data_IF_703691805644
#
_entry.id   IF_703691805644
#
_cell.length_a   1.000
_cell.length_b   1.000
_cell.length_c   1.000
_cell.angle_alpha   90.00
_cell.angle_beta   90.00
_cell.angle_gamma   90.00
#
_symmetry.space_group_name_H-M   'P 1'
#
loop_
_entity.id
_entity.type
_entity.pdbx_description
1 polymer ?
#
# COMPACT_ATOMS: atom_id res chain seq x y z
N UNK A 1 6.51 21.88 -52.21
CA UNK A 1 5.45 21.23 -51.85
C UNK A 1 4.19 22.30 -51.39
N UNK A 2 2.91 22.17 -51.84
CA UNK A 2 2.17 24.02 -52.13
C UNK A 2 1.53 23.06 -50.64
N UNK A 3 1.38 22.33 -49.77
CA UNK A 3 0.18 21.93 -49.28
C UNK A 3 1.22 21.68 -47.52
N UNK A 4 2.50 21.66 -47.57
CA UNK A 4 3.48 21.20 -46.40
C UNK A 4 3.26 22.12 -45.25
N UNK A 5 2.31 23.48 -45.42
CA UNK A 5 2.12 24.36 -44.11
C UNK A 5 0.85 23.55 -43.24
N UNK A 6 0.24 23.46 -44.32
CA UNK A 6 -1.61 22.70 -44.19
C UNK A 6 -1.80 21.59 -43.44
N UNK A 7 -0.71 20.85 -43.97
CA UNK A 7 -0.38 19.11 -43.06
C UNK A 7 0.39 19.24 -42.10
N UNK A 8 1.22 20.30 -41.80
CA UNK A 8 1.64 20.73 -40.84
C UNK A 8 0.73 21.11 -39.35
N UNK A 9 0.19 22.23 -39.85
CA UNK A 9 -0.62 22.83 -38.69
C UNK A 9 -1.46 21.81 -38.58
N UNK A 10 -2.36 20.94 -39.59
CA UNK A 10 -3.99 20.28 -39.38
C UNK A 10 -2.96 18.78 -38.40
N UNK A 11 -1.73 18.62 -38.51
CA UNK A 11 -1.01 17.60 -37.93
C UNK A 11 -0.81 17.94 -36.63
N UNK A 12 -0.32 19.18 -36.05
CA UNK A 12 -0.14 19.72 -35.14
C UNK A 12 -1.46 19.52 -34.22
N UNK A 13 -2.24 20.50 -35.14
CA UNK A 13 -4.18 20.71 -34.15
C UNK A 13 -4.11 19.29 -33.80
N UNK A 14 -4.08 17.98 -34.71
CA UNK A 14 -4.70 17.18 -34.35
C UNK A 14 -4.05 16.44 -33.02
N UNK A 15 -2.41 16.23 -32.97
CA UNK A 15 -1.91 16.11 -31.76
C UNK A 15 -2.56 16.88 -30.67
N UNK A 16 -2.32 18.20 -30.71
CA UNK A 16 -2.67 19.23 -29.50
C UNK A 16 -4.10 18.99 -28.51
N UNK A 17 -5.23 18.41 -29.92
CA UNK A 17 -6.45 18.39 -29.28
C UNK A 17 -6.53 17.06 -28.96
N UNK A 18 -5.85 16.25 -29.53
CA UNK A 18 -5.70 14.95 -28.57
C UNK A 18 -5.01 14.74 -27.20
N UNK A 19 -3.80 15.04 -27.21
CA UNK A 19 -3.39 15.41 -26.07
C UNK A 19 -4.24 16.33 -25.05
N UNK A 20 -4.81 17.37 -25.24
CA UNK A 20 -4.97 18.18 -24.61
C UNK A 20 -6.98 17.32 -23.99
N UNK A 21 -7.55 16.76 -25.08
CA UNK A 21 -8.39 16.51 -24.60
C UNK A 21 -8.15 15.00 -23.16
N UNK A 22 -7.31 14.45 -23.26
CA UNK A 22 -6.96 13.33 -22.49
C UNK A 22 -6.48 13.76 -21.15
N UNK A 23 -5.78 15.04 -21.40
CA UNK A 23 -5.44 15.75 -19.87
C UNK A 23 -6.34 16.30 -19.39
N UNK A 24 -7.72 17.03 -20.32
CA UNK A 24 -8.91 17.94 -19.18
C UNK A 24 -9.42 16.60 -18.49
N UNK A 25 -9.84 15.36 -19.68
CA UNK A 25 -10.65 14.85 -19.27
C UNK A 25 -10.16 14.00 -17.60
N UNK A 26 -8.83 13.45 -17.98
CA UNK A 26 -7.86 13.17 -16.91
C UNK A 26 -8.13 14.17 -15.04
N UNK A 27 -7.63 15.47 -15.50
CA UNK A 27 -7.90 16.28 -14.78
C UNK A 27 -9.32 16.16 -13.79
N UNK A 28 -10.12 16.37 -15.00
CA UNK A 28 -11.64 16.63 -14.47
C UNK A 28 -11.88 15.21 -13.45
N UNK A 29 -11.55 14.15 -14.27
CA UNK A 29 -11.87 13.11 -13.41
C UNK A 29 -10.93 13.02 -11.50
N UNK A 30 -9.87 13.47 -11.75
CA UNK A 30 -8.70 12.94 -10.60
C UNK A 30 -8.93 14.73 -9.47
N UNK A 31 -8.04 15.42 -10.14
CA UNK A 31 -8.06 16.74 -9.34
C UNK A 31 -9.28 17.44 -9.09
N UNK A 32 -11.06 16.87 -8.72
CA UNK A 32 -11.58 18.00 -7.66
C UNK A 32 -11.76 16.57 -6.53
N UNK A 33 -11.15 15.34 -6.71
CA UNK A 33 -11.25 14.19 -5.87
C UNK A 33 -11.03 15.06 -4.08
N UNK A 34 -12.40 15.18 -3.53
CA UNK A 34 -12.32 15.54 -2.32
C UNK A 34 -12.12 14.17 -1.46
N UNK A 35 -11.98 14.24 0.35
CA UNK A 35 -12.05 13.24 1.16
C UNK A 35 -13.56 13.21 1.01
N UNK A 36 -13.81 11.60 1.13
CA UNK A 36 -15.56 11.15 1.61
C UNK A 36 -15.51 10.94 2.59
N UNK A 37 -17.10 11.73 3.15
CA UNK A 37 -17.36 12.09 4.62
C UNK A 37 -18.60 10.47 4.35
N UNK A 38 -18.07 9.93 5.49
CA UNK A 38 -19.03 8.90 5.69
C UNK A 38 -20.42 9.20 6.38
N UNK A 39 -21.22 8.74 5.99
CA UNK A 39 -22.44 8.85 6.29
C UNK A 39 -23.11 8.36 8.06
N UNK A 40 -22.69 7.21 8.52
CA UNK A 40 -22.43 6.58 9.62
C UNK A 40 -21.38 6.76 10.20
N UNK A 41 -20.11 7.08 10.35
CA UNK A 41 -18.99 7.30 11.13
C UNK A 41 -18.84 8.57 11.53
N UNK A 42 -19.38 9.77 10.52
CA UNK A 42 -19.59 11.07 10.04
C UNK A 42 -17.99 11.61 10.39
N UNK A 43 -16.79 10.61 9.70
CA UNK A 43 -15.50 10.48 9.48
C UNK A 43 -14.78 10.71 8.27
N UNK A 44 -13.96 11.38 7.84
CA UNK A 44 -13.15 12.00 6.62
C UNK A 44 -12.56 10.97 6.04
N UNK A 45 -12.50 10.32 4.78
CA UNK A 45 -11.74 9.05 4.40
C UNK A 45 -11.10 9.89 3.07
N UNK A 46 -9.52 9.20 2.34
CA UNK A 46 -8.65 9.30 3.97
C UNK A 46 -8.66 9.63 4.70
N UNK A 47 -7.60 8.78 5.69
CA UNK A 47 -7.50 9.59 6.93
C UNK A 47 -5.94 10.38 6.94
N UNK A 48 -5.87 11.27 7.25
CA UNK A 48 -4.18 11.78 7.16
C UNK A 48 -3.46 11.04 7.84
N UNK A 49 -2.34 10.32 7.28
CA UNK A 49 -1.12 9.90 7.78
C UNK A 49 -0.51 10.53 9.06
N UNK A 50 -0.60 9.47 10.25
CA UNK A 50 0.59 10.36 11.45
C UNK A 50 1.89 10.04 11.16
N UNK A 51 2.23 11.54 11.23
CA UNK A 51 3.76 12.00 11.45
C UNK A 51 4.78 11.00 11.47
N UNK A 52 4.81 9.75 12.25
CA UNK A 52 5.65 8.48 12.18
C UNK A 52 5.30 7.31 11.18
N UNK A 53 4.04 7.23 10.87
CA UNK A 53 3.77 6.93 9.47
C UNK A 53 4.16 7.25 8.21
N UNK A 54 4.24 8.82 8.58
CA UNK A 54 4.33 9.68 7.24
C UNK A 54 6.07 9.41 6.48
N UNK A 55 6.75 9.31 7.74
CA UNK A 55 8.31 9.49 7.89
C UNK A 55 8.55 7.97 7.66
N UNK A 56 7.77 6.69 8.15
CA UNK A 56 7.61 5.39 7.88
C UNK A 56 7.65 5.20 5.98
N UNK A 57 6.44 5.79 5.72
CA UNK A 57 6.31 5.52 4.09
C UNK A 57 7.72 6.31 3.48
N UNK A 58 8.47 6.93 3.61
CA UNK A 58 9.83 7.03 3.35
C UNK A 58 10.94 6.26 3.33
N UNK A 59 10.68 5.91 4.58
CA UNK A 59 11.63 4.08 4.68
C UNK A 59 10.99 3.01 3.52
N UNK A 60 9.96 2.85 3.38
CA UNK A 60 9.44 1.63 2.54
C UNK A 60 9.62 2.36 1.12
N UNK A 61 9.95 3.54 0.86
CA UNK A 61 10.52 4.22 -0.36
C UNK A 61 12.22 3.74 -0.73
N UNK A 62 12.65 3.97 0.32
CA UNK A 62 14.42 3.91 0.27
C UNK A 62 14.56 2.74 0.38
N UNK A 63 14.28 1.62 1.35
CA UNK A 63 14.02 0.09 0.83
C UNK A 63 14.00 -0.85 -0.38
N UNK A 64 13.14 0.16 -1.57
CA UNK A 64 12.68 -0.20 -2.59
C UNK A 64 11.34 -1.29 -2.64
N UNK A 65 10.84 -1.13 -1.09
CA UNK A 65 9.69 -2.18 -1.14
C UNK A 65 8.23 -2.54 -2.01
N UNK A 66 8.18 -1.51 -2.83
CA UNK A 66 7.66 -1.33 -3.88
C UNK A 66 7.80 -1.94 -5.22
N UNK A 67 9.36 -2.32 -5.26
CA UNK A 67 9.86 -3.59 -5.89
C UNK A 67 8.85 -5.10 -6.05
N UNK A 68 8.26 -5.20 -4.81
CA UNK A 68 7.65 -6.82 -4.50
C UNK A 68 6.30 -6.71 -4.24
N UNK A 69 5.89 -5.54 -3.61
CA UNK A 69 4.65 -5.17 -3.26
C UNK A 69 4.14 -4.47 -3.63
N UNK A 70 2.57 -4.18 -4.21
CA UNK A 70 2.13 -3.59 -4.38
C UNK A 70 1.11 -2.70 -3.39
N UNK A 71 0.60 -1.90 -3.68
CA UNK A 71 -0.42 -1.00 -2.46
C UNK A 71 -1.59 -0.50 -3.27
N UNK A 72 -2.11 -1.19 -3.92
CA UNK A 72 -3.34 -1.55 -5.03
C UNK A 72 -4.21 -2.61 -5.30
N UNK A 73 -5.21 -2.88 -4.41
CA UNK A 73 -5.92 -3.89 -4.55
C UNK A 73 -6.76 -4.15 -5.35
N UNK A 74 -7.06 -5.01 -6.34
CA UNK A 74 -7.24 -4.90 -7.50
C UNK A 74 -8.96 -5.71 -7.49
N UNK A 75 -10.11 -5.31 -8.36
CA UNK A 75 -11.34 -5.27 -8.06
C UNK A 75 -11.49 -6.74 -8.09
N UNK A 76 -12.52 -7.18 -7.40
CA UNK A 76 -13.49 -8.81 -7.67
C UNK A 76 -13.06 -9.25 -8.85
N UNK A 77 -13.00 -10.26 -9.18
CA UNK A 77 -12.91 -11.05 -11.00
C UNK A 77 -11.60 -10.68 -11.47
N UNK A 78 -10.78 -9.63 -10.95
CA UNK A 78 -9.68 -8.60 -11.63
C UNK A 78 -8.22 -9.55 -10.31
N UNK A 79 -7.94 -10.76 -11.12
CA UNK A 79 -6.52 -11.33 -9.93
C UNK A 79 -7.80 -12.51 -8.58
N UNK A 80 -7.09 -12.43 -7.68
CA UNK A 80 -7.32 -13.07 -6.23
C UNK A 80 -6.73 -12.50 -5.25
N UNK A 81 -6.93 -10.68 -5.01
CA UNK A 81 -6.67 -10.24 -3.87
C UNK A 81 -7.73 -10.22 -2.77
N UNK A 82 -8.85 -10.39 -3.46
CA UNK A 82 -10.20 -10.36 -2.28
C UNK A 82 -10.51 -11.80 -2.05
N UNK A 83 -10.17 -12.71 -2.61
CA UNK A 83 -10.20 -13.99 -2.29
C UNK A 83 -8.89 -14.32 -1.31
N UNK A 84 -7.91 -13.29 -1.83
CA UNK A 84 -6.68 -14.35 -0.60
C UNK A 84 -6.27 -12.94 0.47
N UNK A 85 -7.77 -12.27 0.70
CA UNK A 85 -8.31 -11.36 2.07
C UNK A 85 -7.18 -10.47 2.05
N UNK A 86 -6.27 -9.94 1.17
CA UNK A 86 -5.19 -8.80 1.01
C UNK A 86 -6.25 -7.43 1.49
N UNK A 87 -7.39 -7.30 0.79
CA UNK A 87 -8.39 -6.25 1.30
C UNK A 87 -9.65 -6.22 0.88
N UNK A 88 -10.44 -5.77 1.41
CA UNK A 88 -12.00 -6.06 1.58
C UNK A 88 -12.53 -5.41 0.13
N UNK A 89 -12.04 -4.60 -0.44
CA UNK A 89 -12.73 -4.00 -1.85
C UNK A 89 -11.22 -3.53 -2.50
N UNK A 90 -11.80 -3.20 -3.93
CA UNK A 90 -10.93 -2.98 -4.81
C UNK A 90 -10.09 -1.56 -4.22
N UNK A 91 -9.02 -1.31 -4.18
CA UNK A 91 -8.68 0.26 -4.46
C UNK A 91 -8.95 0.70 -5.68
N UNK A 92 -9.53 2.38 -5.07
CA UNK A 92 -9.99 3.53 -6.19
C UNK A 92 -8.92 4.70 -6.05
N UNK A 93 -9.09 6.20 -7.26
CA UNK A 93 -8.38 6.99 -6.86
C UNK A 93 -8.27 7.77 -5.57
N UNK A 94 -9.35 7.80 -4.70
CA UNK A 94 -9.78 8.50 -3.93
C UNK A 94 -8.87 7.99 -2.09
N UNK A 95 -8.71 6.92 -2.48
CA UNK A 95 -7.61 6.47 -1.36
C UNK A 95 -6.62 7.03 -1.45
N UNK A 96 -5.43 7.61 -2.84
CA UNK A 96 -4.49 8.15 -2.35
C UNK A 96 -4.36 9.73 -2.60
N UNK A 97 -5.66 10.79 -2.81
CA UNK A 97 -5.59 11.81 -2.73
C UNK A 97 -4.74 12.45 -1.47
N UNK A 98 -4.77 11.89 -0.36
CA UNK A 98 -3.58 12.49 0.21
C UNK A 98 -2.30 12.26 0.18
N UNK A 99 -1.45 11.27 -0.26
CA UNK A 99 0.18 10.33 -0.78
C UNK A 99 0.51 11.96 -1.71
N UNK A 100 1.15 12.44 -1.07
CA UNK A 100 2.15 12.95 -2.45
C UNK A 100 2.87 11.99 -3.16
N UNK A 101 3.39 10.58 -3.06
CA UNK A 101 3.66 9.98 -4.14
C UNK A 101 2.98 8.67 -3.53
N UNK A 102 2.61 7.91 -4.80
CA UNK A 102 1.50 6.48 -4.89
C UNK A 102 2.39 5.52 -4.77
N UNK A 103 2.14 4.56 -4.20
CA UNK A 103 3.16 3.52 -4.20
C UNK A 103 2.01 2.58 -4.64
N UNK A 104 1.51 2.59 -5.64
CA UNK A 104 0.80 1.65 -6.35
C UNK A 104 1.35 -0.37 -6.72
N UNK A 105 3.00 0.17 -7.00
CA UNK A 105 4.15 -0.93 -6.95
C UNK A 105 4.45 -1.41 -8.19
N UNK A 106 5.58 -2.08 -8.74
CA UNK A 106 5.67 -2.73 -9.68
C UNK A 106 5.90 -3.97 -10.09
N UNK A 107 6.20 -4.72 -8.92
CA UNK A 107 5.64 -6.73 -9.28
C UNK A 107 4.88 -6.72 -8.27
N UNK A 108 4.17 -8.45 -8.01
CA UNK A 108 3.82 -8.69 -6.94
C UNK A 108 4.19 -10.21 -6.77
N UNK A 109 5.45 -10.02 -6.23
CA UNK A 109 6.25 -11.48 -5.24
C UNK A 109 5.56 -11.25 -4.39
N UNK A 110 5.57 -10.54 -3.26
CA UNK A 110 4.82 -10.48 -2.13
C UNK A 110 3.21 -10.27 -2.31
N UNK A 111 2.95 -10.19 -1.16
CA UNK A 111 1.37 -9.70 -1.20
C UNK A 111 0.79 -8.54 -1.13
N UNK A 112 -0.05 -7.55 -2.03
CA UNK A 112 -0.48 -6.49 -1.81
C UNK A 112 -0.54 -6.04 -0.42
N UNK A 113 0.12 -4.73 -0.14
CA UNK A 113 0.17 -3.99 1.56
C UNK A 113 -1.16 -2.91 1.30
N UNK A 114 -2.02 -2.64 0.65
CA UNK A 114 -2.92 -1.31 0.75
C UNK A 114 -3.72 -1.50 1.88
N UNK A 115 -3.91 -2.58 2.41
CA UNK A 115 -4.94 -3.33 4.00
C UNK A 115 -3.96 -3.96 4.43
N UNK A 116 -2.93 -3.79 4.63
CA UNK A 116 -2.35 -4.64 5.66
C UNK A 116 -2.24 -4.46 7.06
N UNK A 117 -2.38 -3.41 7.42
CA UNK A 117 -2.93 -2.65 8.74
C UNK A 117 -4.28 -3.26 9.43
N UNK A 118 -5.05 -3.54 8.48
CA UNK A 118 -6.23 -4.18 8.56
C UNK A 118 -6.59 -5.60 8.75
N UNK A 119 -5.59 -5.90 8.44
CA UNK A 119 -5.37 -7.45 8.94
C UNK A 119 -5.35 -8.05 10.23
N UNK A 120 -5.70 -9.12 10.23
CA UNK A 120 -5.91 -10.03 11.79
C UNK A 120 -4.79 -10.16 12.65
N UNK A 121 -3.26 -10.19 11.94
CA UNK A 121 -2.29 -10.31 12.60
C UNK A 121 -1.65 -9.08 12.23
N UNK A 122 -1.38 -7.81 12.16
CA UNK A 122 -1.13 -7.19 11.56
C UNK A 122 -0.49 -6.55 12.97
N UNK A 123 0.22 -6.83 13.98
CA UNK A 123 0.74 -6.15 14.95
C UNK A 123 2.04 -6.04 14.89
N UNK A 124 2.58 -4.92 15.90
CA UNK A 124 3.79 -4.50 15.51
C UNK A 124 4.83 -5.96 15.52
N UNK A 125 4.75 -6.90 16.38
CA UNK A 125 5.54 -7.96 16.45
C UNK A 125 5.77 -8.84 15.38
N UNK A 126 4.73 -9.33 14.79
CA UNK A 126 4.45 -9.67 13.17
C UNK A 126 5.83 -8.93 12.38
N UNK A 127 5.56 -7.59 12.19
CA UNK A 127 6.15 -6.82 11.43
C UNK A 127 7.51 -6.88 11.74
N UNK A 128 8.16 -6.60 12.84
CA UNK A 128 8.95 -6.64 13.31
C UNK A 128 10.01 -7.98 13.18
N UNK A 129 8.96 -8.79 13.28
CA UNK A 129 9.49 -10.62 13.04
C UNK A 129 9.67 -10.76 11.35
N UNK A 130 8.64 -10.26 10.55
CA UNK A 130 8.96 -10.40 9.10
C UNK A 130 10.06 -9.89 8.63
N UNK A 131 10.32 -8.41 8.54
CA UNK A 131 11.34 -7.49 8.81
C UNK A 131 12.54 -7.89 9.16
N UNK A 132 13.12 -8.79 10.51
CA UNK A 132 14.39 -9.44 10.80
C UNK A 132 14.51 -10.43 10.47
N UNK A 133 13.65 -11.72 10.43
CA UNK A 133 13.91 -13.15 10.64
C UNK A 133 12.63 -13.59 9.64
N UNK A 134 12.79 -13.02 7.73
CA UNK A 134 11.31 -13.06 7.17
C UNK A 134 10.76 -15.05 7.54
N UNK A 135 11.39 -15.63 7.00
CA UNK A 135 11.62 -17.10 7.23
C UNK A 135 10.88 -17.41 8.80
N UNK A 136 11.02 -16.77 9.69
CA UNK A 136 10.23 -17.06 11.44
C UNK A 136 9.02 -17.03 11.26
N UNK A 137 8.85 -16.18 10.37
CA UNK A 137 7.18 -16.17 10.10
C UNK A 137 6.15 -16.42 8.63
N UNK A 138 7.17 -16.69 7.80
CA UNK A 138 6.78 -16.92 6.34
C UNK A 138 7.74 -18.29 5.97
N UNK A 139 7.68 -19.15 6.60
CA UNK A 139 8.53 -20.63 5.94
C UNK A 139 8.53 -20.48 4.29
N UNK A 140 9.77 -20.36 4.06
CA UNK A 140 10.10 -20.48 2.55
C UNK A 140 10.22 -19.08 1.52
N UNK A 141 9.56 -18.31 2.17
CA UNK A 141 8.97 -16.45 1.87
C UNK A 141 10.72 -16.44 1.16
N UNK A 142 10.44 -15.67 -0.29
CA UNK A 142 11.51 -14.90 -0.98
C UNK A 142 11.99 -13.57 -0.46
N UNK A 143 10.95 -12.94 0.61
CA UNK A 143 11.01 -11.64 1.06
C UNK A 143 12.56 -11.78 1.95
N UNK A 144 13.35 -10.48 1.63
CA UNK A 144 15.12 -10.48 2.02
C UNK A 144 14.94 -10.01 3.74
N UNK A 145 16.01 -10.56 4.33
CA UNK A 145 15.84 -10.07 5.82
C UNK A 145 16.12 -7.94 5.59
N UNK A 146 15.61 -7.67 6.47
CA UNK A 146 16.01 -6.20 6.93
C UNK A 146 16.57 -6.30 8.29
N UNK A 147 17.28 -6.96 8.74
CA UNK A 147 18.01 -7.05 10.11
C UNK A 147 19.05 -6.31 10.22
N UNK A 148 19.45 -5.25 9.47
CA UNK A 148 20.40 -4.02 9.33
C UNK A 148 19.44 -2.69 9.90
N UNK A 149 18.12 -3.48 9.79
CA UNK A 149 17.21 -2.09 10.87
C UNK A 149 17.24 -2.28 12.33
N UNK A 150 18.07 -3.32 12.75
CA UNK A 150 17.75 -3.92 14.30
C UNK A 150 19.31 -3.78 14.85
N UNK A 151 19.30 -3.57 16.16
CA UNK A 151 20.39 -3.17 16.75
C UNK A 151 20.35 -4.37 17.65
N UNK A 152 21.39 -5.28 18.04
CA UNK A 152 21.74 -6.15 18.85
C UNK A 152 22.63 -5.97 20.32
N UNK A 153 22.01 -6.20 21.08
CA UNK A 153 22.68 -5.17 22.57
C UNK A 153 22.38 -6.41 23.44
N UNK A 154 23.53 -6.10 24.21
CA UNK A 154 23.31 -6.59 25.85
C UNK A 154 22.44 -6.56 26.93
N UNK A 155 21.44 -6.87 27.16
CA UNK A 155 20.60 -6.80 27.96
C UNK A 155 21.02 -6.63 29.37
N UNK A 156 20.95 -5.28 29.94
CA UNK A 156 21.16 -5.11 31.57
C UNK A 156 19.95 -5.53 32.20
N UNK A 157 20.03 -6.09 33.67
CA UNK A 157 18.83 -6.45 34.36
C UNK A 157 17.96 -5.00 34.69
N UNK A 158 17.05 -5.12 34.40
CA UNK A 158 16.08 -3.49 34.64
C UNK A 158 15.88 -2.70 33.49
N UNK A 159 16.58 -2.87 32.16
CA UNK A 159 16.60 -2.20 31.03
C UNK A 159 16.08 -2.80 29.71
N UNK A 160 15.33 -3.93 29.52
CA UNK A 160 14.70 -4.29 28.50
C UNK A 160 14.00 -3.72 27.68
N UNK A 161 14.05 -3.84 26.74
CA UNK A 161 13.59 -2.94 25.75
C UNK A 161 12.18 -3.02 25.61
N UNK A 162 11.14 -2.61 25.71
CA UNK A 162 9.44 -2.64 25.54
C UNK A 162 9.37 -3.09 24.07
N UNK A 163 10.40 -3.38 23.23
CA UNK A 163 10.42 -3.67 21.75
C UNK A 163 10.82 -4.65 21.53
N UNK A 164 11.63 -5.28 22.59
CA UNK A 164 12.89 -6.32 21.73
C UNK A 164 11.93 -7.26 21.49
N UNK A 165 12.57 -7.46 20.40
CA UNK A 165 12.02 -8.80 19.38
C UNK A 165 12.06 -10.48 20.39
N UNK A 166 11.03 -10.72 19.89
CA UNK A 166 10.83 -12.28 21.01
C UNK A 166 11.13 -13.20 19.80
N UNK A 167 11.78 -13.36 19.55
CA UNK A 167 12.43 -14.99 18.24
C UNK A 167 12.80 -16.33 19.22
N UNK A 168 12.93 -17.36 18.64
CA UNK A 168 12.85 -18.69 19.10
C UNK A 168 13.88 -19.42 17.93
N UNK A 169 14.05 -20.27 18.86
CA UNK A 169 15.01 -21.37 17.51
C UNK A 169 16.08 -20.56 16.66
N UNK A 170 16.62 -21.11 15.58
CA UNK A 170 17.64 -20.19 14.87
C UNK A 170 17.79 -18.89 14.60
N UNK A 171 16.52 -17.80 14.91
CA UNK A 171 16.59 -16.44 15.07
C UNK A 171 16.57 -16.06 16.16
N UNK A 172 16.66 -17.00 17.55
CA UNK A 172 16.64 -16.23 18.91
C UNK A 172 17.57 -15.25 19.27
N UNK A 173 17.59 -14.52 19.49
CA UNK A 173 18.72 -13.57 20.09
C UNK A 173 19.61 -14.29 21.02
N UNK A 174 21.70 -13.63 20.78
CA UNK A 174 22.10 -14.52 21.28
C UNK A 174 22.40 -14.08 22.60
N UNK A 175 22.92 -14.95 23.44
CA UNK A 175 22.36 -15.16 25.00
C UNK A 175 23.18 -13.76 25.92
N UNK A 176 22.04 -13.54 26.63
CA UNK A 176 22.13 -12.41 27.11
C UNK A 176 22.62 -11.02 26.42
N UNK A 177 21.63 -11.53 25.08
CA UNK A 177 21.43 -10.04 24.63
C UNK A 177 19.74 -10.09 24.16
N UNK A 178 19.48 -8.63 23.26
CA UNK A 178 18.25 -8.46 23.24
C UNK A 178 18.51 -7.55 21.40
N UNK A 179 17.64 -8.47 20.76
CA UNK A 179 17.44 -7.41 19.06
C UNK A 179 16.24 -6.23 19.24
N UNK A 180 16.44 -5.18 19.22
CA UNK A 180 15.25 -4.44 19.51
C UNK A 180 15.67 -3.06 17.98
N UNK A 181 14.33 -2.87 17.60
CA UNK A 181 14.35 -2.02 16.28
C UNK A 181 14.59 -0.53 16.66
N UNK A 182 15.43 -0.62 15.73
CA UNK A 182 15.87 1.20 15.04
C UNK A 182 14.65 1.86 14.75
N UNK A 183 15.09 3.47 15.23
CA UNK A 183 14.02 4.47 14.63
C UNK A 183 13.77 4.10 13.51
N UNK A 184 14.58 3.83 12.56
CA UNK A 184 13.70 3.53 10.79
C UNK A 184 12.85 2.17 10.95
N UNK A 185 12.82 1.21 11.60
CA UNK A 185 11.96 0.12 11.67
C UNK A 185 11.11 0.33 12.53
N UNK A 186 10.73 1.39 13.87
CA UNK A 186 9.76 1.55 13.86
C UNK A 186 8.90 2.51 13.11
N UNK A 187 9.67 3.14 12.70
CA UNK A 187 8.56 4.53 11.40
C UNK A 187 8.05 3.70 10.43
N UNK A 188 8.80 2.26 9.97
CA UNK A 188 8.13 1.39 8.72
C UNK A 188 6.91 0.41 9.23
N UNK A 189 7.18 -0.02 10.66
CA UNK A 189 6.36 -0.58 10.56
C UNK A 189 5.11 0.29 11.22
N UNK A 190 5.33 1.18 11.85
CA UNK A 190 3.84 2.37 12.01
C UNK A 190 3.35 3.02 10.40
N UNK A 191 4.03 2.55 9.42
CA UNK A 191 3.46 2.90 8.08
C UNK A 191 2.40 1.79 7.80
N UNK A 192 2.97 0.60 7.84
CA UNK A 192 2.55 -0.61 7.46
C UNK A 192 1.00 -0.52 8.08
N UNK A 193 1.52 -0.60 9.63
CA UNK A 193 -0.20 -0.37 10.32
C UNK A 193 -0.92 0.41 10.21
N UNK A 194 -0.36 1.27 9.28
CA UNK A 194 -1.57 2.23 9.00
C UNK A 194 -2.24 1.96 7.69
N UNK A 195 -2.08 1.42 6.84
CA UNK A 195 -2.58 0.84 5.51
C UNK A 195 -3.67 0.22 5.88
N UNK A 196 -4.80 0.89 6.44
CA UNK A 196 -5.63 0.27 6.88
C UNK A 196 -7.30 1.25 6.19
N UNK A 197 -7.46 1.05 4.62
CA UNK A 197 -8.24 1.39 3.87
C UNK A 197 -9.32 0.46 3.63
N UNK A 198 -10.06 0.04 5.38
CA UNK A 198 -10.98 -0.69 5.27
C UNK A 198 -12.73 0.23 5.08
N UNK A 199 -12.56 1.41 4.98
CA UNK A 199 -13.57 2.46 4.72
C UNK A 199 -14.72 1.87 3.36
N UNK A 200 -15.61 1.93 3.28
CA UNK A 200 -16.10 1.84 1.69
C UNK A 200 -16.49 3.31 1.52
N UNK A 201 -16.35 3.15 0.12
CA UNK A 201 -16.81 4.32 -0.93
C UNK A 201 -17.92 3.85 -2.18
N UNK A 202 -18.65 4.12 -2.23
CA UNK A 202 -19.78 4.46 -3.40
C UNK A 202 -19.45 3.68 -5.23
N UNK A 203 -18.19 4.19 -5.33
CA UNK A 203 -17.44 4.30 -6.76
C UNK A 203 -16.13 2.91 -6.18
N UNK A 204 -16.34 2.29 -5.24
CA UNK A 204 -15.59 1.25 -4.54
C UNK A 204 -16.19 0.24 -4.80
N UNK A 205 -17.88 -0.35 -4.87
CA UNK A 205 -18.38 -1.20 -5.04
C UNK A 205 -18.34 -1.64 -6.36
N UNK A 206 -18.22 -3.13 -6.74
CA UNK A 206 -18.49 -3.93 -8.14
C UNK A 206 -19.35 -3.70 -8.72
N UNK A 207 -19.44 -2.89 -9.83
CA UNK A 207 -20.50 -2.97 -11.00
C UNK A 207 -21.19 -4.20 -10.79
N UNK A 208 -22.79 -4.87 -10.55
CA UNK A 208 -23.18 -5.81 -10.99
C UNK A 208 -24.06 -5.50 -12.27
N UNK A 209 -23.89 -6.13 -13.33
CA UNK A 209 -24.86 -6.37 -14.45
C UNK A 209 -26.32 -6.30 -14.07
N UNK A 210 -26.97 -5.76 -14.26
CA UNK A 210 -28.63 -5.64 -14.67
C UNK A 210 -28.61 -7.35 -14.77
N UNK A 211 -29.10 -7.82 -14.26
CA UNK A 211 -30.25 -9.01 -14.81
C UNK A 211 -31.38 -8.80 -15.06
N UNK A 212 -31.36 -8.33 -16.39
CA UNK A 212 -32.19 -8.47 -17.19
C UNK A 212 -32.61 -10.07 -17.27
N UNK A 213 -33.82 -10.45 -16.63
CA UNK A 213 -34.37 -11.55 -17.42
C UNK A 213 -34.72 -11.85 -18.41
N UNK A 214 -33.86 -12.40 -19.47
CA UNK A 214 -34.57 -12.29 -20.69
C UNK A 214 -35.84 -13.28 -20.60
N UNK A 215 -36.72 -12.35 -20.87
CA UNK A 215 -37.88 -13.70 -20.96
C UNK A 215 -38.25 -14.66 -21.53
N UNK A 216 -38.75 -15.74 -21.39
CA UNK A 216 -38.85 -17.30 -21.76
C UNK A 216 -39.80 -16.22 -23.22
N UNK A 217 -38.66 -16.44 -24.57
CA UNK A 217 -40.04 -16.74 -25.35
C UNK A 217 -40.61 -18.56 -25.46
#
# INVERSE_FOLDING_TARGET
MKNGLVLFFGAFAALALSTGAVLFAAHNQLASLKQYKDPIEETLHPAALPGLADRGRMVYQDLGCASCHTQQVRREGFGGDITRQWGVRQSVARDYIREKTVHLGHLRIGPDLRNVGARPYADEEYFYKLLYAPESVAPGTNMPSYDFLFDVRPVRPGQASPHALKLSGKHAAPAGHEIVPSYRARELVAYLRSLNDAYEYPEAKPYVPDTKTEGGH
#
